data_IF_234080713824
#
_entry.id   IF_234080713824
#
_cell.length_a   1.000
_cell.length_b   1.000
_cell.length_c   1.000
_cell.angle_alpha   90.00
_cell.angle_beta   90.00
_cell.angle_gamma   90.00
#
_symmetry.space_group_name_H-M   'P 1'
#
loop_
_entity.id
_entity.type
_entity.pdbx_description
1 polymer ?
#
# COMPACT_ATOMS: atom_id res chain seq x y z
N UNK A 1 -24.37 -40.95 8.13
CA UNK A 1 -24.33 -39.98 7.83
C UNK A 1 -24.85 -38.93 9.48
N UNK A 2 -25.77 -39.80 10.45
CA UNK A 2 -25.66 -38.87 11.40
C UNK A 2 -24.53 -38.78 12.59
N UNK A 3 -24.18 -39.62 12.57
CA UNK A 3 -22.68 -39.46 13.74
C UNK A 3 -22.07 -38.74 12.42
N UNK A 4 -21.69 -38.49 11.81
CA UNK A 4 -20.77 -37.40 10.85
C UNK A 4 -20.94 -36.43 11.37
N UNK A 5 -22.37 -35.92 11.44
CA UNK A 5 -22.93 -35.01 11.77
C UNK A 5 -22.83 -34.51 13.27
N UNK A 6 -22.90 -35.46 13.95
CA UNK A 6 -22.79 -35.17 15.65
C UNK A 6 -21.33 -34.83 15.76
N UNK A 7 -20.46 -35.79 15.34
CA UNK A 7 -18.93 -35.69 15.05
C UNK A 7 -18.66 -33.78 14.34
N UNK A 8 -19.26 -33.39 13.32
CA UNK A 8 -19.23 -32.26 12.90
C UNK A 8 -19.42 -31.34 13.96
N UNK A 9 -21.12 -31.13 14.73
CA UNK A 9 -21.02 -30.32 15.38
C UNK A 9 -20.33 -30.54 16.98
N UNK A 10 -19.88 -31.44 17.53
CA UNK A 10 -18.93 -31.25 18.51
C UNK A 10 -17.77 -31.03 18.10
N UNK A 11 -17.13 -30.59 17.20
CA UNK A 11 -15.39 -30.37 16.95
C UNK A 11 -16.07 -28.49 16.37
N UNK A 12 -17.25 -28.31 16.13
CA UNK A 12 -17.73 -26.89 15.61
C UNK A 12 -17.89 -26.04 17.08
N UNK A 13 -18.59 -26.65 18.19
CA UNK A 13 -18.88 -26.01 19.23
C UNK A 13 -17.30 -26.35 19.91
N UNK A 14 -16.53 -26.98 19.94
CA UNK A 14 -15.15 -26.97 20.57
C UNK A 14 -14.63 -26.01 20.33
N UNK A 15 -14.32 -25.85 18.83
CA UNK A 15 -13.67 -24.61 17.63
C UNK A 15 -14.48 -22.94 18.41
N UNK A 16 -16.04 -22.89 18.91
CA UNK A 16 -16.52 -21.97 19.21
C UNK A 16 -16.09 -21.48 20.58
N UNK A 17 -15.88 -22.53 21.64
CA UNK A 17 -15.56 -22.28 22.52
C UNK A 17 -14.10 -21.76 23.21
N UNK A 18 -13.54 -22.33 22.34
CA UNK A 18 -12.10 -21.70 22.09
C UNK A 18 -11.63 -20.12 21.56
N UNK A 19 -12.82 -19.95 20.65
CA UNK A 19 -12.83 -18.65 19.99
C UNK A 19 -13.28 -17.68 20.99
N UNK A 20 -14.11 -18.00 22.05
CA UNK A 20 -15.17 -17.33 23.14
C UNK A 20 -14.29 -16.97 24.11
N UNK A 21 -13.57 -17.93 24.25
CA UNK A 21 -12.00 -17.76 25.44
C UNK A 21 -11.46 -16.92 24.98
N UNK A 22 -10.82 -16.90 23.57
CA UNK A 22 -9.91 -15.99 23.05
C UNK A 22 -9.82 -14.83 23.29
N UNK A 23 -11.24 -14.57 22.98
CA UNK A 23 -12.42 -13.17 23.26
C UNK A 23 -12.25 -12.37 24.66
N UNK A 24 -12.63 -13.08 25.61
CA UNK A 24 -12.15 -13.61 27.11
C UNK A 24 -10.70 -12.79 27.23
N UNK A 25 -9.51 -13.40 26.93
CA UNK A 25 -8.71 -13.36 26.98
C UNK A 25 -7.87 -11.43 26.20
N UNK A 26 -8.41 -11.30 24.92
CA UNK A 26 -8.62 -10.02 24.85
C UNK A 26 -8.91 -8.78 25.70
N UNK A 27 -10.57 -8.94 26.12
CA UNK A 27 -10.98 -8.24 26.73
C UNK A 27 -9.78 -7.78 28.19
N UNK A 28 -9.40 -8.89 28.88
CA UNK A 28 -8.68 -9.23 30.06
C UNK A 28 -7.28 -7.97 29.81
N UNK A 29 -6.87 -8.39 28.57
CA UNK A 29 -5.68 -7.63 27.67
C UNK A 29 -6.29 -6.17 27.91
N UNK A 30 -7.40 -5.84 26.92
CA UNK A 30 -7.95 -4.40 26.68
C UNK A 30 -8.15 -3.65 28.06
N UNK A 31 -8.78 -3.96 28.95
CA UNK A 31 -8.78 -3.15 29.97
C UNK A 31 -8.01 -3.14 31.32
N UNK A 32 -6.51 -3.69 30.86
CA UNK A 32 -5.53 -3.65 31.60
C UNK A 32 -4.70 -2.63 30.97
N UNK A 33 -4.75 -2.82 29.49
CA UNK A 33 -3.94 -1.14 28.50
C UNK A 33 -5.11 -0.10 28.79
N UNK A 34 -6.15 0.06 29.11
CA UNK A 34 -7.06 1.06 29.40
C UNK A 34 -6.45 1.64 30.41
N UNK A 35 -6.64 0.74 31.86
CA UNK A 35 -6.59 1.08 33.46
C UNK A 35 -4.61 1.50 32.98
N UNK A 36 -3.97 1.40 32.47
CA UNK A 36 -2.22 1.34 32.33
C UNK A 36 -2.36 2.88 31.57
N UNK A 37 -3.18 3.11 30.35
CA UNK A 37 -3.09 5.06 29.66
C UNK A 37 -4.08 5.83 30.36
N UNK A 38 -4.92 5.69 31.70
CA UNK A 38 -5.55 6.19 32.53
C UNK A 38 -4.38 6.63 33.78
N UNK A 39 -3.66 5.77 34.35
CA UNK A 39 -2.32 5.75 34.98
C UNK A 39 -1.03 6.42 34.76
N UNK A 40 -0.93 6.14 33.20
CA UNK A 40 -0.06 7.30 32.36
C UNK A 40 -1.02 8.40 31.92
N UNK A 41 -1.96 8.61 31.80
CA UNK A 41 -2.62 10.41 31.68
C UNK A 41 -2.69 10.93 33.11
N UNK A 42 -2.65 10.21 33.80
CA UNK A 42 -2.86 11.00 35.67
C UNK A 42 -1.20 11.49 35.94
N UNK A 43 -0.32 10.47 35.89
CA UNK A 43 1.19 11.21 35.77
C UNK A 43 1.59 12.13 34.96
N UNK A 44 0.99 12.64 33.85
CA UNK A 44 1.35 13.52 32.72
C UNK A 44 0.83 14.51 33.38
N UNK A 45 -0.42 14.72 33.60
CA UNK A 45 -1.69 15.78 34.65
C UNK A 45 -0.25 16.02 35.83
N UNK A 46 -0.41 15.41 36.97
CA UNK A 46 0.41 15.58 38.14
C UNK A 46 2.19 16.10 37.49
N UNK A 47 2.72 15.82 36.75
CA UNK A 47 3.57 16.75 35.95
C UNK A 47 3.63 18.16 35.47
N UNK A 48 2.65 17.73 34.88
CA UNK A 48 2.37 19.08 34.15
C UNK A 48 1.83 20.51 35.54
N UNK A 49 1.01 20.14 36.07
CA UNK A 49 0.79 20.15 37.42
C UNK A 49 1.68 20.83 38.32
N UNK A 50 3.16 20.43 38.59
CA UNK A 50 4.27 20.57 39.48
C UNK A 50 4.19 22.06 39.20
N UNK A 51 3.26 23.00 40.46
CA UNK A 51 4.26 24.27 40.74
C UNK A 51 5.80 24.60 40.45
N UNK A 52 6.55 23.73 40.28
CA UNK A 52 8.06 24.11 40.26
C UNK A 52 8.26 24.33 39.07
N UNK A 53 7.34 23.59 38.08
CA UNK A 53 7.76 23.88 36.50
C UNK A 53 7.36 24.98 35.99
N UNK A 54 6.07 25.75 36.48
CA UNK A 54 5.39 27.25 36.24
C UNK A 54 6.23 27.99 37.10
N UNK A 55 6.80 27.48 38.22
CA UNK A 55 7.73 28.73 38.97
C UNK A 55 8.98 28.71 38.35
N UNK A 56 9.33 27.62 37.70
CA UNK A 56 10.76 27.69 36.74
C UNK A 56 10.62 28.56 36.10
N UNK A 57 9.25 28.03 34.95
CA UNK A 57 9.21 29.22 33.58
C UNK A 57 8.97 30.40 34.37
N UNK A 58 8.52 30.76 35.16
CA UNK A 58 8.06 32.49 35.68
C UNK A 58 9.54 33.08 36.02
N UNK A 59 10.22 31.87 36.26
CA UNK A 59 11.64 32.63 36.81
C UNK A 59 12.47 32.89 35.53
N UNK A 60 12.62 32.12 34.64
CA UNK A 60 13.44 32.11 33.78
C UNK A 60 12.77 33.26 32.53
N UNK A 61 11.39 33.32 32.49
CA UNK A 61 10.64 34.63 31.87
C UNK A 61 10.94 36.22 32.95
N UNK A 62 11.31 35.77 34.24
CA UNK A 62 12.06 37.05 34.92
C UNK A 62 13.31 37.05 34.21
N UNK A 63 13.77 36.38 34.76
CA UNK A 63 15.66 36.33 34.23
C UNK A 63 16.14 36.55 32.66
N UNK A 64 14.90 36.68 32.40
CA UNK A 64 14.76 36.84 30.44
C UNK A 64 14.54 38.78 30.71
N UNK A 65 13.58 39.12 31.29
CA UNK A 65 13.36 40.06 31.28
C UNK A 65 14.22 41.41 31.74
N UNK A 66 14.93 40.50 32.79
CA UNK A 66 16.03 41.01 33.64
C UNK A 66 17.40 41.62 32.67
N UNK A 67 17.79 40.98 31.93
CA UNK A 67 18.23 40.33 30.92
C UNK A 67 18.16 41.48 29.53
N UNK A 68 17.16 41.39 29.31
CA UNK A 68 16.88 42.31 28.10
C UNK A 68 17.14 43.93 28.48
N UNK A 69 16.39 44.36 30.12
CA UNK A 69 16.93 45.21 30.70
C UNK A 69 18.55 46.06 30.79
N UNK A 70 19.10 44.69 30.77
CA UNK A 70 20.98 45.71 30.74
C UNK A 70 21.24 45.56 29.36
N UNK A 71 20.34 44.73 28.69
CA UNK A 71 20.72 44.67 26.76
C UNK A 71 20.65 46.31 26.43
N UNK A 72 19.69 47.12 27.29
CA UNK A 72 19.60 48.10 26.59
C UNK A 72 20.22 49.56 26.82
N UNK A 73 21.46 49.59 27.54
CA UNK A 73 22.70 50.38 27.62
C UNK A 73 23.45 50.16 26.53
N UNK A 74 23.72 49.39 25.56
CA UNK A 74 24.22 49.46 24.31
C UNK A 74 23.69 49.86 23.12
N UNK A 75 24.21 51.20 22.74
CA UNK A 75 23.30 52.25 21.44
C UNK A 75 22.80 51.50 20.18
N UNK A 76 22.92 50.04 19.90
CA UNK A 76 22.86 49.38 19.02
C UNK A 76 21.95 48.11 19.08
N UNK A 77 20.95 48.25 19.40
CA UNK A 77 19.45 47.17 18.92
C UNK A 77 17.93 47.71 19.32
N UNK A 78 17.50 48.20 17.49
CA UNK A 78 16.25 48.51 17.85
C UNK A 78 15.80 47.39 18.08
N UNK A 79 14.46 48.23 19.05
CA UNK A 79 13.32 47.69 19.66
C UNK A 79 13.02 46.25 18.90
N UNK A 80 12.47 45.18 19.39
CA UNK A 80 11.56 44.28 18.83
C UNK A 80 10.82 43.35 19.92
N UNK A 81 9.84 44.18 20.16
CA UNK A 81 9.25 43.11 21.40
C UNK A 81 8.39 41.73 20.98
N UNK A 82 8.66 41.22 19.78
CA UNK A 82 8.42 39.97 19.83
C UNK A 82 8.85 38.35 19.21
N UNK A 83 9.97 38.55 19.90
CA UNK A 83 11.12 37.76 19.96
C UNK A 83 10.83 36.30 20.69
N UNK A 84 9.96 35.91 22.13
CA UNK A 84 9.84 34.60 22.64
C UNK A 84 8.44 34.22 21.71
N UNK A 85 7.50 34.82 21.40
CA UNK A 85 6.21 34.33 20.52
C UNK A 85 6.98 33.51 19.52
N UNK A 86 7.94 34.57 18.57
CA UNK A 86 8.28 34.15 17.34
C UNK A 86 9.12 32.82 17.81
N UNK A 87 10.07 32.89 18.54
CA UNK A 87 10.48 31.51 18.61
C UNK A 87 9.90 30.03 19.17
N UNK A 88 8.71 30.31 19.79
CA UNK A 88 7.60 29.41 19.40
C UNK A 88 7.39 29.17 18.23
N UNK A 89 6.77 30.11 18.25
CA UNK A 89 6.00 30.05 16.41
C UNK A 89 7.03 29.42 15.20
N UNK A 90 8.36 29.54 15.56
CA UNK A 90 9.60 29.15 14.39
C UNK A 90 9.83 27.36 14.62
N UNK A 91 10.03 27.61 15.99
CA UNK A 91 10.19 26.12 16.56
C UNK A 91 9.01 25.24 16.11
N UNK A 92 7.46 25.35 16.26
CA UNK A 92 6.37 24.80 15.81
C UNK A 92 6.75 24.77 14.32
N UNK A 93 6.34 25.97 13.66
CA UNK A 93 7.00 26.05 12.16
C UNK A 93 8.25 24.79 11.47
N UNK A 94 8.92 24.65 12.17
CA UNK A 94 10.12 23.86 11.74
C UNK A 94 9.65 21.90 12.08
N UNK A 95 8.87 21.88 12.94
CA UNK A 95 8.44 20.93 13.39
C UNK A 95 7.27 20.15 12.61
N UNK A 96 6.36 21.28 12.25
CA UNK A 96 5.43 20.84 11.27
C UNK A 96 5.95 20.78 9.50
N UNK A 97 7.16 21.62 9.63
CA UNK A 97 8.37 21.28 7.86
C UNK A 97 8.49 19.79 8.20
N UNK A 98 9.35 19.28 9.16
CA UNK A 98 9.68 17.85 9.35
C UNK A 98 8.29 16.78 9.06
N UNK A 99 7.56 17.22 9.80
CA UNK A 99 6.17 16.12 9.64
C UNK A 99 5.85 16.29 8.16
N UNK A 100 5.97 17.13 7.02
CA UNK A 100 5.56 17.24 6.01
C UNK A 100 6.16 16.78 4.78
N UNK A 101 7.86 17.27 5.55
CA UNK A 101 8.92 16.12 4.80
C UNK A 101 9.06 14.86 4.85
N UNK A 102 8.33 14.09 6.46
CA UNK A 102 8.27 12.36 6.62
C UNK A 102 6.77 12.05 5.73
N UNK A 103 6.10 12.98 5.24
CA UNK A 103 5.04 12.33 4.33
C UNK A 103 5.19 13.02 2.72
N UNK A 104 6.20 13.60 2.24
CA UNK A 104 6.35 13.80 1.36
C UNK A 104 5.37 14.62 1.03
N UNK A 105 4.85 15.51 1.78
CA UNK A 105 4.08 16.74 1.13
C UNK A 105 4.71 18.04 1.01
N UNK A 106 5.12 18.90 0.18
CA UNK A 106 4.90 20.44 -0.37
C UNK A 106 4.87 21.37 0.79
N UNK A 107 5.88 21.86 1.56
CA UNK A 107 5.55 23.04 2.61
C UNK A 107 4.61 23.90 2.28
N UNK A 108 5.49 24.03 0.69
CA UNK A 108 5.18 25.59 0.19
C UNK A 108 3.16 25.47 -0.21
N UNK A 109 2.56 24.22 -0.74
CA UNK A 109 1.53 24.01 -0.94
C UNK A 109 0.45 23.66 0.40
N UNK A 110 0.95 23.20 1.71
CA UNK A 110 0.38 23.12 2.60
C UNK A 110 0.29 24.24 3.57
N UNK A 111 1.39 25.39 3.77
CA UNK A 111 0.87 26.48 4.11
C UNK A 111 -0.03 27.44 3.27
N UNK A 112 0.19 27.63 2.33
CA UNK A 112 -0.41 28.11 1.45
C UNK A 112 -2.25 28.42 1.89
N UNK A 113 -2.78 26.92 2.37
CA UNK A 113 -3.73 26.59 2.93
C UNK A 113 -3.69 27.20 4.29
N UNK A 114 -2.79 27.51 5.04
CA UNK A 114 -2.87 27.72 6.27
C UNK A 114 -3.31 29.31 6.59
N UNK A 115 -4.46 29.26 7.37
CA UNK A 115 -4.80 30.65 7.70
C UNK A 115 -4.45 31.31 8.83
N UNK A 116 -4.01 31.01 9.86
CA UNK A 116 -3.82 31.66 10.89
C UNK A 116 -2.78 30.76 12.07
N UNK A 117 -1.99 31.16 13.13
CA UNK A 117 -0.92 30.99 13.89
C UNK A 117 -1.61 29.71 14.84
N UNK A 118 -3.24 29.64 15.40
CA UNK A 118 -3.79 29.01 16.48
C UNK A 118 -3.93 26.99 15.29
N UNK A 119 -3.67 27.53 14.42
CA UNK A 119 -3.74 26.70 13.02
C UNK A 119 -2.21 25.68 13.22
N UNK A 120 -1.45 25.94 13.68
CA UNK A 120 -0.26 24.96 13.68
C UNK A 120 -0.23 24.18 14.34
N UNK A 121 -0.80 24.50 16.06
CA UNK A 121 -0.82 23.22 17.13
C UNK A 121 -1.43 22.35 16.46
N UNK A 122 -2.91 22.17 16.11
CA UNK A 122 -4.28 21.56 15.07
C UNK A 122 -3.24 21.04 14.06
N UNK A 123 -2.27 21.70 12.81
CA UNK A 123 -2.02 21.28 12.19
C UNK A 123 -0.91 19.99 12.25
N UNK A 124 0.00 20.01 13.43
CA UNK A 124 0.97 18.74 13.83
C UNK A 124 -0.48 17.94 14.33
N UNK A 125 -0.98 17.74 15.17
CA UNK A 125 -1.90 16.95 15.23
C UNK A 125 -2.98 16.36 14.25
N UNK A 126 -3.04 16.98 13.48
CA UNK A 126 -3.59 16.21 12.13
C UNK A 126 -2.89 15.68 11.59
N UNK A 127 -1.55 16.11 11.06
CA UNK A 127 0.14 15.75 10.43
C UNK A 127 -0.01 13.85 11.14
N UNK A 128 -0.13 14.31 12.30
CA UNK A 128 0.68 12.88 13.10
C UNK A 128 -0.33 11.59 12.88
N UNK A 129 -1.96 12.48 12.48
CA UNK A 129 -2.98 11.39 12.11
C UNK A 129 -2.86 11.13 11.01
N UNK A 130 -2.38 11.99 9.67
CA UNK A 130 -2.21 11.74 8.27
C UNK A 130 -0.74 10.93 8.14
N UNK A 131 0.18 10.52 9.09
CA UNK A 131 1.07 10.06 9.03
C UNK A 131 0.67 8.29 9.50
N UNK A 132 -0.38 8.27 10.79
CA UNK A 132 -0.62 7.08 10.53
C UNK A 132 -1.54 6.49 9.24
N UNK A 133 -2.63 7.13 9.00
CA UNK A 133 -3.27 7.07 8.16
C UNK A 133 -2.44 6.40 6.79
N UNK A 134 -1.86 7.50 6.27
CA UNK A 134 -0.20 6.96 5.37
C UNK A 134 0.11 5.41 5.36
N UNK A 135 0.58 5.42 6.57
CA UNK A 135 1.19 4.30 6.70
C UNK A 135 0.04 2.75 7.14
N UNK A 136 -0.83 2.93 7.27
CA UNK A 136 -2.04 1.93 6.73
C UNK A 136 -2.36 1.90 5.52
N UNK A 137 -2.25 2.39 4.89
CA UNK A 137 -2.75 2.81 3.61
C UNK A 137 -1.47 2.19 2.67
N UNK A 138 -0.18 2.58 2.96
CA UNK A 138 0.64 1.78 2.15
C UNK A 138 1.18 0.50 2.91
N UNK A 139 0.50 0.25 3.98
CA UNK A 139 1.29 -1.03 4.06
C UNK A 139 0.04 -2.48 3.53
N UNK A 140 -1.48 -1.41 3.55
CA UNK A 140 -2.66 -1.99 2.69
C UNK A 140 -2.04 -2.01 1.11
N UNK A 141 -1.48 -1.42 0.54
CA UNK A 141 -1.11 -0.51 -0.91
C UNK A 141 -0.32 -2.40 -1.31
N UNK A 142 0.71 -2.59 -0.07
CA UNK A 142 1.77 -3.76 -0.53
C UNK A 142 1.45 -4.89 -0.06
N UNK A 143 0.20 -5.24 0.60
CA UNK A 143 -0.31 -6.14 0.56
C UNK A 143 -1.22 -6.55 -0.53
N UNK A 144 -2.12 -5.72 -1.31
CA UNK A 144 -2.97 -5.95 -2.46
C UNK A 144 -1.88 -6.17 -3.74
N UNK A 145 -0.88 -5.70 -3.39
CA UNK A 145 0.36 -5.75 -4.44
C UNK A 145 0.91 -7.23 -4.24
N UNK A 146 0.76 -7.95 -3.75
CA UNK A 146 1.27 -9.13 -3.16
C UNK A 146 0.06 -10.39 -3.67
N UNK A 147 -1.18 -9.68 -2.82
CA UNK A 147 -2.06 -10.81 -3.30
C UNK A 147 -2.35 -10.74 -5.12
N UNK A 148 -2.42 -9.38 -5.77
CA UNK A 148 -2.23 -9.57 -6.89
C UNK A 148 -1.58 -10.47 -7.79
N UNK A 149 -0.29 -11.37 -7.34
CA UNK A 149 0.11 -12.48 -7.47
C UNK A 149 -0.58 -14.26 -7.90
N UNK A 150 -1.86 -13.98 -6.58
CA UNK A 150 -2.61 -14.98 -6.88
C UNK A 150 -3.72 -14.85 -7.07
N UNK A 151 -4.35 -15.91 -8.07
CA UNK A 151 -5.77 -16.02 -8.79
C UNK A 151 -6.79 -16.39 -8.17
N UNK A 152 -6.45 -16.60 -6.90
CA UNK A 152 -8.12 -16.79 -6.08
C UNK A 152 -8.22 -15.67 -5.18
N UNK A 153 -7.26 -14.65 -4.57
CA UNK A 153 -7.84 -13.62 -4.07
C UNK A 153 -8.27 -12.32 -4.59
N UNK A 154 -9.36 -12.31 -5.75
CA UNK A 154 -9.27 -11.16 -6.44
C UNK A 154 -10.88 -10.30 -5.47
N UNK A 155 -11.32 -11.52 -4.46
CA UNK A 155 -12.49 -10.65 -3.44
C UNK A 155 -11.58 -9.76 -2.31
N UNK A 156 -10.77 -10.46 -2.11
CA UNK A 156 -9.64 -9.77 -1.29
C UNK A 156 -9.05 -8.39 -2.10
N UNK A 157 -8.59 -8.70 -2.99
CA UNK A 157 -7.91 -7.56 -3.83
C UNK A 157 -8.92 -6.35 -4.30
N UNK A 158 -10.16 -6.84 -4.29
CA UNK A 158 -11.39 -5.56 -4.38
C UNK A 158 -11.66 -4.73 -3.13
N UNK A 159 -11.88 -5.60 -2.00
CA UNK A 159 -12.05 -5.03 -1.03
C UNK A 159 -11.02 -4.29 -0.02
N UNK A 160 -9.83 -4.64 -0.51
CA UNK A 160 -8.44 -3.66 -0.08
C UNK A 160 -8.18 -2.67 -0.99
N UNK A 161 -8.92 -2.26 -2.09
CA UNK A 161 -8.69 -1.44 -2.90
C UNK A 161 -9.95 -0.37 -2.32
N UNK A 162 -11.36 -0.79 -2.28
CA UNK A 162 -12.00 -0.07 -2.10
C UNK A 162 -11.56 0.68 -0.04
N UNK A 163 -11.09 -0.11 0.84
CA UNK A 163 -10.79 0.43 1.81
C UNK A 163 -9.45 1.03 1.75
N UNK A 164 -8.71 0.89 1.10
CA UNK A 164 -7.74 2.33 0.23
C UNK A 164 -7.88 3.48 0.12
N UNK A 165 -9.22 3.32 -1.01
CA UNK A 165 -9.78 4.24 -1.51
C UNK A 165 -10.11 5.49 -0.78
N UNK A 166 -11.09 4.85 0.37
CA UNK A 166 -11.99 5.52 1.54
C UNK A 166 -10.95 5.69 2.67
N UNK A 167 -9.76 4.93 3.09
CA UNK A 167 -8.65 5.70 3.86
C UNK A 167 -8.07 6.79 3.22
N UNK A 168 -7.92 7.23 1.97
CA UNK A 168 -7.16 8.26 1.12
C UNK A 168 -8.24 9.50 1.07
N UNK A 169 -9.80 9.51 1.35
CA UNK A 169 -10.52 10.61 1.20
C UNK A 169 -10.14 11.08 2.88
N UNK A 170 -9.99 9.84 4.08
CA UNK A 170 -9.74 10.10 5.39
C UNK A 170 -8.48 11.15 5.53
N UNK A 171 -7.64 10.16 4.42
CA UNK A 171 -5.94 11.02 4.59
C UNK A 171 -6.25 12.90 4.23
N UNK A 172 -6.54 12.83 2.95
CA UNK A 172 -7.34 14.10 2.19
C UNK A 172 -7.67 15.15 3.08
N UNK A 173 -8.32 14.79 4.41
CA UNK A 173 -9.39 15.49 5.26
C UNK A 173 -8.49 15.87 6.25
N UNK A 174 -7.01 15.38 6.39
CA UNK A 174 -6.27 15.44 7.59
C UNK A 174 -4.90 16.09 6.88
N UNK A 175 -4.48 15.97 5.94
CA UNK A 175 -3.25 16.79 4.71
C UNK A 175 -3.67 17.54 4.17
N UNK A 176 -4.87 18.10 3.94
CA UNK A 176 -5.85 19.74 3.69
C UNK A 176 -5.38 19.32 2.00
N UNK A 177 -5.71 18.16 1.59
CA UNK A 177 -6.28 17.65 0.23
C UNK A 177 -4.72 17.49 -0.11
N UNK A 178 -3.61 17.28 -0.03
CA UNK A 178 -2.42 16.95 -0.48
C UNK A 178 -2.77 15.73 -1.15
N UNK A 179 -2.03 15.13 -2.05
CA UNK A 179 -1.46 14.22 -3.09
C UNK A 179 -1.09 12.94 -2.26
N UNK A 180 -1.60 11.98 -2.01
CA UNK A 180 -0.76 10.43 -1.42
C UNK A 180 0.23 10.12 -2.12
N UNK A 181 1.57 10.54 -2.19
CA UNK A 181 2.50 10.16 -3.16
C UNK A 181 3.05 8.30 -2.89
N UNK A 182 3.27 7.43 -3.52
CA UNK A 182 4.25 6.01 -3.64
C UNK A 182 4.90 6.21 -4.65
N UNK A 183 6.32 6.39 -4.58
CA UNK A 183 6.64 5.94 -5.74
C UNK A 183 6.87 7.13 -6.84
N UNK A 184 6.96 8.44 -6.24
CA UNK A 184 6.53 9.77 -7.11
C UNK A 184 5.33 9.58 -8.10
N UNK A 185 4.52 8.44 -7.26
CA UNK A 185 2.99 8.64 -8.36
C UNK A 185 2.13 8.85 -6.92
N UNK A 186 0.71 9.29 -7.72
CA UNK A 186 -0.56 9.42 -6.99
C UNK A 186 -0.87 7.98 -6.80
N UNK A 187 -1.18 7.61 -5.26
CA UNK A 187 -1.71 5.95 -5.15
C UNK A 187 -2.78 5.87 -6.10
N UNK A 188 -3.76 6.74 -6.27
CA UNK A 188 -4.92 6.79 -6.65
C UNK A 188 -5.03 6.37 -8.03
N UNK A 189 -3.70 7.06 -8.86
CA UNK A 189 -3.55 6.49 -9.84
C UNK A 189 -2.99 4.88 -10.02
N UNK A 190 -1.90 4.30 -8.97
CA UNK A 190 -1.58 3.49 -8.80
C UNK A 190 -2.68 2.25 -8.65
N UNK A 191 -3.60 2.89 -7.98
CA UNK A 191 -4.35 1.59 -8.07
C UNK A 191 -5.00 1.47 -9.36
N UNK A 192 -5.85 2.30 -9.64
CA UNK A 192 -6.22 2.29 -11.27
C UNK A 192 -5.68 1.68 -12.20
N UNK A 193 -4.47 1.80 -12.25
CA UNK A 193 -3.40 1.32 -12.76
C UNK A 193 -3.22 -0.64 -12.77
N UNK A 194 -3.57 -1.41 -11.80
CA UNK A 194 -3.43 -2.39 -11.04
C UNK A 194 -5.32 -2.66 -11.29
N UNK A 195 -5.95 -2.27 -11.07
CA UNK A 195 -7.27 -2.44 -11.64
C UNK A 195 -7.44 -2.41 -13.22
N UNK A 196 -6.93 -1.56 -13.91
CA UNK A 196 -6.59 -2.06 -15.23
C UNK A 196 -5.89 -3.32 -15.77
N UNK A 197 -4.58 -3.73 -14.82
CA UNK A 197 -3.80 -5.11 -15.13
C UNK A 197 -5.10 -6.07 -14.65
N UNK A 198 -5.55 -5.70 -13.65
CA UNK A 198 -6.29 -7.05 -13.36
C UNK A 198 -7.22 -7.47 -14.49
N UNK A 199 -8.02 -6.37 -15.20
CA UNK A 199 -8.92 -6.58 -16.05
C UNK A 199 -8.27 -7.24 -17.51
N UNK A 200 -7.31 -6.62 -17.63
CA UNK A 200 -6.56 -7.02 -18.74
C UNK A 200 -6.02 -8.87 -18.96
N UNK A 201 -5.64 -9.54 -17.41
CA UNK A 201 -5.22 -10.38 -17.18
C UNK A 201 -6.61 -11.34 -17.36
N UNK A 202 -7.44 -11.01 -16.48
CA UNK A 202 -8.96 -11.62 -17.11
C UNK A 202 -9.21 -12.03 -18.00
N UNK A 203 -9.03 -11.11 -19.23
CA UNK A 203 -8.94 -11.30 -20.92
C UNK A 203 -8.33 -12.32 -21.38
N UNK A 204 -7.47 -11.90 -21.02
CA UNK A 204 -6.04 -13.15 -22.03
C UNK A 204 -6.94 -14.50 -21.29
N UNK A 205 -6.56 -14.72 -20.27
CA UNK A 205 -6.77 -15.89 -19.50
C UNK A 205 -8.82 -16.51 -20.01
N UNK A 206 -9.23 -15.97 -20.17
CA UNK A 206 -10.71 -16.82 -20.70
C UNK A 206 -10.46 -16.63 -22.17
N UNK A 207 -9.34 -15.69 -23.23
CA UNK A 207 -9.33 -15.93 -24.36
C UNK A 207 -8.46 -17.53 -24.30
N UNK A 208 -7.42 -17.93 -23.48
CA UNK A 208 -6.67 -19.13 -23.04
C UNK A 208 -7.57 -20.35 -22.61
N UNK A 209 -8.80 -19.73 -22.58
CA UNK A 209 -10.00 -21.05 -22.31
C UNK A 209 -10.81 -21.45 -23.60
N UNK A 210 -11.08 -20.03 -24.07
CA UNK A 210 -11.67 -20.34 -25.29
C UNK A 210 -11.02 -20.70 -26.44
N UNK A 211 -9.82 -20.71 -26.51
CA UNK A 211 -8.79 -21.45 -27.94
C UNK A 211 -8.84 -23.47 -27.35
N UNK A 212 -9.03 -23.81 -25.88
CA UNK A 212 -8.92 -24.96 -25.76
C UNK A 212 -10.21 -25.86 -26.13
N UNK A 213 -11.29 -25.05 -26.41
CA UNK A 213 -12.95 -25.59 -26.37
C UNK A 213 -13.30 -25.68 -27.77
N UNK A 214 -12.35 -25.16 -29.02
CA UNK A 214 -12.34 -24.57 -30.28
C UNK A 214 -10.98 -25.78 -31.11
N UNK A 215 -10.66 -26.62 -30.50
CA UNK A 215 -9.22 -27.18 -31.30
C UNK A 215 -10.33 -28.69 -31.30
N UNK A 216 -11.19 -29.05 -30.78
CA UNK A 216 -12.08 -30.04 -31.46
C UNK A 216 -12.52 -29.78 -32.89
N UNK A 217 -11.09 -29.70 -33.34
CA UNK A 217 -11.26 -29.47 -35.17
C UNK A 217 -11.77 -31.12 -35.47
N UNK A 218 -12.49 -31.61 -35.66
CA UNK A 218 -13.06 -33.12 -36.33
C UNK A 218 -11.64 -33.73 -37.13
N UNK A 219 -12.17 -34.82 -36.34
CA UNK A 219 -11.22 -36.17 -37.12
C UNK A 219 -11.84 -36.01 -38.78
N UNK A 220 -10.67 -35.56 -39.16
CA UNK A 220 -10.55 -36.04 -41.00
C UNK A 220 -10.70 -37.21 -41.03
N UNK A 221 -11.46 -38.19 -40.80
CA UNK A 221 -11.71 -39.50 -41.75
C UNK A 221 -10.69 -39.62 -43.44
N UNK A 222 -9.27 -40.08 -43.01
CA UNK A 222 -8.85 -40.65 -44.46
C UNK A 222 -9.40 -42.10 -44.56
N UNK A 223 -10.62 -42.15 -45.39
CA UNK A 223 -10.62 -42.92 -46.23
C UNK A 223 -9.53 -43.55 -46.71
N UNK A 224 -8.91 -44.77 -47.19
CA UNK A 224 -8.06 -45.22 -47.63
C UNK A 224 -8.69 -45.37 -49.16
N UNK A 225 -7.51 -44.62 -50.78
CA UNK A 225 -7.44 -45.43 -51.49
C UNK A 225 -6.25 -45.10 -51.94
N UNK A 226 -5.39 -45.66 -52.47
CA UNK A 226 -4.12 -45.26 -53.33
C UNK A 226 -4.46 -44.93 -54.95
N UNK A 227 -3.07 -44.36 -55.35
CA UNK A 227 -2.68 -43.99 -56.80
C UNK A 227 -3.06 -42.83 -57.69
N UNK A 228 -1.96 -42.41 -57.59
CA UNK A 228 -1.46 -41.27 -58.60
C UNK A 228 -0.56 -40.70 -58.83
N UNK A 229 0.89 -40.74 -58.45
CA UNK A 229 1.78 -40.30 -59.54
C UNK A 229 1.69 -38.92 -59.97
N UNK A 230 2.77 -38.21 -59.26
CA UNK A 230 3.34 -36.90 -59.76
C UNK A 230 4.01 -36.91 -58.17
N UNK A 231 5.67 -37.32 -58.40
CA UNK A 231 6.42 -36.87 -58.18
C UNK A 231 7.86 -37.56 -58.65
N UNK A 232 8.24 -36.81 -60.12
CA UNK A 232 9.29 -37.15 -60.56
C UNK A 232 9.58 -35.56 -60.85
N UNK A 233 11.20 -35.45 -60.80
CA UNK A 233 12.05 -34.54 -60.94
C UNK A 233 12.53 -34.17 -59.54
N UNK A 234 13.35 -34.39 -58.55
CA UNK A 234 14.23 -34.13 -57.99
C UNK A 234 15.50 -34.95 -57.45
N UNK A 235 15.69 -36.17 -58.21
CA UNK A 235 16.88 -36.91 -57.21
C UNK A 235 17.38 -37.82 -58.67
N UNK A 236 17.86 -37.23 -59.44
CA UNK A 236 18.93 -38.07 -60.40
C UNK A 236 19.96 -37.09 -61.37
N UNK A 237 20.71 -36.36 -60.87
CA UNK A 237 21.40 -35.52 -61.87
C UNK A 237 22.83 -35.41 -60.97
N UNK A 238 22.85 -36.83 -61.67
CA UNK A 238 25.06 -36.68 -61.86
C UNK A 238 25.32 -38.02 -62.43
N UNK A 239 25.73 -37.79 -63.89
CA UNK A 239 25.97 -38.72 -64.84
C UNK A 239 27.63 -39.21 -64.33
N UNK A 240 27.62 -40.39 -64.07
CA UNK A 240 28.73 -41.27 -65.04
C UNK A 240 28.75 -41.82 -65.42
N UNK A 241 29.54 -41.86 -66.90
CA UNK A 241 29.36 -42.81 -67.77
C UNK A 241 29.45 -44.75 -67.62
N UNK A 242 28.77 -45.16 -68.65
CA UNK A 242 30.25 -46.17 -68.96
C UNK A 242 29.65 -47.88 -68.93
N UNK A 243 29.56 -48.42 -70.26
CA UNK A 243 29.28 -49.93 -70.45
C UNK A 243 28.29 -50.57 -70.76
N UNK A 244 27.61 -51.14 -72.12
CA UNK A 244 27.19 -51.85 -73.03
C UNK A 244 27.54 -53.10 -72.27
N UNK A 245 26.46 -54.37 -72.34
CA UNK A 245 26.43 -55.36 -72.99
C UNK A 245 24.81 -56.00 -72.82
N UNK A 246 23.83 -56.45 -73.80
CA UNK A 246 22.94 -57.33 -73.80
C UNK A 246 23.35 -58.20 -74.13
N UNK A 247 23.08 -59.19 -73.97
CA UNK A 247 23.04 -60.85 -74.67
C UNK A 247 21.53 -61.35 -74.14
N UNK A 248 20.67 -61.52 -75.41
CA UNK A 248 19.71 -62.36 -74.83
C UNK A 248 19.28 -63.84 -74.28
N UNK A 249 18.06 -63.92 -73.63
CA UNK A 249 18.23 -65.61 -73.43
C UNK A 249 16.41 -65.56 -74.10
N UNK A 250 16.21 -66.21 -75.37
CA UNK A 250 15.08 -66.25 -76.00
C UNK A 250 14.53 -68.02 -74.90
N UNK A 251 12.86 -67.92 -74.56
CA UNK A 251 12.01 -68.76 -74.11
C UNK A 251 11.99 -69.80 -75.36
N UNK A 252 12.48 -71.18 -75.57
CA UNK A 252 11.80 -72.29 -75.53
C UNK A 252 13.08 -73.55 -75.19
#
# INVERSE_FOLDING_TARGET
TIMNLRALITTKTAELDQLIQQLRLIDQVLTHVEHGTEQIEQVLRDLTSRDELVYAEATLDSALQSACRFSSSIPTCAKKPNSIHRNNEWILMNKVNTKLKQLDIDPTYYFSMLDDTQVLQKALIDLEIAKTISTCIKNDYKRRSALMKNKHAEENIMQLGDKIREEVKIWKQYSRNAPLMIQDKDILVLLHMQDQQATKNKRKSNQSLYSKHTSSSMAKLHTTRPSSILKLRKLLGKRSSQWLTMTKVVVQ
#
